data_IF_784079714321
#
_entry.id   IF_784079714321
#
_cell.length_a   1.000
_cell.length_b   1.000
_cell.length_c   1.000
_cell.angle_alpha   90.00
_cell.angle_beta   90.00
_cell.angle_gamma   90.00
#
_symmetry.space_group_name_H-M   'P 1'
#
loop_
_entity.id
_entity.type
_entity.pdbx_description
1 polymer ?
#
# COMPACT_ATOMS: atom_id res chain seq x y z
N UNK A 1 11.49 -6.07 -16.99
CA UNK A 1 11.04 -6.70 -15.68
C UNK A 1 10.02 -5.42 -14.97
N UNK A 2 9.00 -5.05 -15.70
CA UNK A 2 8.11 -4.09 -15.10
C UNK A 2 8.10 -4.08 -13.88
N UNK A 3 8.29 -4.54 -13.07
CA UNK A 3 8.48 -4.01 -11.31
C UNK A 3 9.41 -3.39 -10.58
N UNK A 4 10.70 -3.67 -11.31
CA UNK A 4 11.91 -3.31 -10.95
C UNK A 4 11.89 -1.44 -11.79
N UNK A 5 10.97 -0.82 -12.53
CA UNK A 5 11.34 0.27 -13.18
C UNK A 5 10.16 1.20 -12.33
N UNK A 6 9.02 0.58 -12.13
CA UNK A 6 7.79 1.05 -11.31
C UNK A 6 8.50 1.24 -9.17
N UNK A 7 9.14 0.16 -8.95
CA UNK A 7 9.72 0.23 -7.63
C UNK A 7 9.79 1.34 -6.76
N UNK A 8 10.33 2.31 -7.63
CA UNK A 8 11.22 3.02 -7.18
C UNK A 8 10.12 4.56 -6.95
N UNK A 9 9.20 4.56 -7.81
CA UNK A 9 8.16 5.36 -7.81
C UNK A 9 6.82 4.91 -7.14
N UNK A 10 7.09 3.99 -6.65
CA UNK A 10 5.87 3.05 -5.46
C UNK A 10 4.87 3.67 -4.76
N UNK A 11 5.85 5.10 -4.32
CA UNK A 11 4.58 5.48 -3.34
C UNK A 11 4.21 6.62 -4.02
N UNK A 12 4.69 7.14 -4.67
CA UNK A 12 4.14 8.34 -5.21
C UNK A 12 2.96 7.24 -6.40
N UNK A 13 3.70 6.40 -6.85
CA UNK A 13 1.93 5.49 -7.92
C UNK A 13 1.12 5.05 -6.68
N UNK A 14 1.06 4.61 -5.36
CA UNK A 14 0.29 4.55 -4.67
C UNK A 14 -0.65 5.44 -3.84
N UNK A 15 -0.12 6.60 -4.03
CA UNK A 15 -1.04 7.79 -4.24
C UNK A 15 -1.44 8.88 -5.23
N UNK A 16 -1.61 7.64 -5.95
CA UNK A 16 -1.96 8.28 -7.66
C UNK A 16 -3.42 8.26 -7.83
N UNK A 17 -4.15 9.19 -8.58
CA UNK A 17 -5.86 8.28 -9.60
C UNK A 17 -5.81 7.07 -9.83
N UNK A 18 -5.02 6.87 -11.04
CA UNK A 18 -4.34 5.66 -11.43
C UNK A 18 -3.53 4.37 -10.98
N UNK A 19 -2.53 4.81 -10.78
CA UNK A 19 -1.17 4.44 -9.72
C UNK A 19 -1.92 3.41 -8.71
N UNK A 20 -2.79 4.10 -7.55
CA UNK A 20 -3.30 2.97 -6.91
C UNK A 20 -3.69 1.70 -7.08
N UNK A 21 -4.51 2.05 -8.30
CA UNK A 21 -4.94 0.34 -8.79
C UNK A 21 -3.84 -0.55 -9.15
N UNK A 22 -3.14 -0.11 -9.51
CA UNK A 22 -1.35 -0.88 -10.45
C UNK A 22 -1.33 -1.55 -8.53
N UNK A 23 -1.10 -1.04 -7.93
CA UNK A 23 -0.40 -1.61 -6.60
C UNK A 23 -1.59 -2.25 -6.05
N UNK A 24 -2.73 -1.86 -5.90
CA UNK A 24 -3.45 -2.95 -5.24
C UNK A 24 -3.75 -4.72 -6.18
N UNK A 25 -3.37 -4.66 -7.49
CA UNK A 25 -3.38 -5.44 -8.35
C UNK A 25 -1.62 -6.21 -7.95
N UNK A 26 -1.09 -5.76 -8.05
CA UNK A 26 0.18 -6.22 -7.44
C UNK A 26 0.11 -6.74 -6.30
N UNK A 27 -0.86 -6.70 -5.39
CA UNK A 27 -1.39 -7.42 -3.84
C UNK A 27 -1.66 -8.22 -3.81
N UNK A 28 -2.81 -8.08 -5.52
CA UNK A 28 -3.54 -9.81 -5.45
C UNK A 28 -3.06 -10.48 -6.34
N UNK A 29 -2.62 -10.09 -7.62
CA UNK A 29 -1.17 -11.46 -7.81
C UNK A 29 -0.25 -11.33 -8.21
N UNK A 30 0.59 -10.20 -7.54
CA UNK A 30 2.40 -10.11 -7.67
C UNK A 30 2.70 -11.24 -6.64
N UNK A 31 3.79 -11.36 -7.17
CA UNK A 31 4.75 -13.18 -6.38
C UNK A 31 4.99 -12.71 -5.02
N UNK A 32 5.09 -13.42 -3.87
CA UNK A 32 5.57 -13.50 -2.64
C UNK A 32 6.58 -12.43 -2.20
N UNK A 33 7.43 -12.52 -3.40
CA UNK A 33 8.99 -11.53 -3.06
C UNK A 33 8.62 -9.61 -3.21
N UNK A 34 7.97 -10.05 -4.26
CA UNK A 34 7.25 -8.61 -4.71
C UNK A 34 6.50 -7.98 -3.70
N UNK A 35 5.16 -8.68 -3.09
CA UNK A 35 4.43 -8.09 -1.74
C UNK A 35 5.17 -7.96 -0.96
N UNK A 36 6.36 -8.79 -0.58
CA UNK A 36 6.63 -8.56 0.62
C UNK A 36 8.07 -6.70 0.58
N UNK A 37 8.45 -7.08 -0.52
CA UNK A 37 9.28 -5.65 -1.28
C UNK A 37 8.31 -4.36 -0.72
N UNK A 38 6.45 -4.04 -1.83
CA UNK A 38 6.27 -3.98 -1.76
C UNK A 38 5.51 -3.08 -0.28
N UNK A 39 5.08 -3.78 0.82
CA UNK A 39 4.66 -4.23 1.95
C UNK A 39 6.01 -3.37 3.16
N UNK A 40 7.32 -3.70 2.86
CA UNK A 40 8.41 -3.13 3.64
C UNK A 40 8.55 -1.42 2.88
N UNK A 41 8.43 -1.52 1.88
CA UNK A 41 8.25 0.39 1.55
C UNK A 41 6.70 0.87 2.19
N UNK A 42 5.66 0.16 2.44
CA UNK A 42 4.69 0.97 2.72
C UNK A 42 4.68 1.35 4.02
N UNK A 43 5.42 0.24 4.85
CA UNK A 43 5.49 -0.23 6.37
C UNK A 43 6.03 1.56 6.97
N UNK A 44 7.37 1.37 5.96
CA UNK A 44 8.36 3.09 6.32
C UNK A 44 7.06 4.30 6.18
N UNK A 45 6.22 4.27 5.11
CA UNK A 45 5.32 5.46 4.97
C UNK A 45 3.56 5.37 5.44
N UNK A 46 3.69 4.32 6.20
CA UNK A 46 2.05 4.12 6.90
C UNK A 46 1.33 5.24 7.09
N UNK A 47 2.18 6.03 7.87
CA UNK A 47 1.65 7.31 8.20
C UNK A 47 0.92 7.92 7.24
N UNK A 48 2.11 8.36 6.41
CA UNK A 48 1.72 9.40 5.61
C UNK A 48 0.69 8.99 4.33
N UNK A 49 0.75 7.43 4.00
CA UNK A 49 0.05 7.19 3.22
C UNK A 49 -1.50 6.91 3.82
N UNK A 50 -1.66 7.12 4.70
CA UNK A 50 -3.01 6.38 5.83
C UNK A 50 -3.55 8.40 5.64
N UNK A 51 -2.94 9.18 5.86
CA UNK A 51 -3.51 10.31 5.91
C UNK A 51 -3.66 10.57 4.73
N UNK A 52 -3.48 9.99 3.17
CA UNK A 52 -3.87 10.65 2.09
C UNK A 52 -4.97 10.00 1.63
N UNK A 53 -5.67 10.50 0.78
CA UNK A 53 -7.19 10.19 0.40
C UNK A 53 -7.22 8.75 -0.11
N UNK A 54 -6.12 8.77 -1.53
CA UNK A 54 -5.96 7.50 -1.80
C UNK A 54 -5.08 6.06 -1.43
N UNK A 55 -4.38 7.05 -0.16
CA UNK A 55 -3.28 6.02 0.11
C UNK A 55 -3.67 5.08 0.92
N UNK A 56 -4.88 5.57 1.71
CA UNK A 56 -5.32 5.05 2.57
C UNK A 56 -6.19 3.53 2.43
N UNK A 57 -6.80 3.70 1.07
CA UNK A 57 -6.99 2.02 0.77
C UNK A 57 -6.41 1.46 0.10
N UNK A 58 -5.07 1.84 -0.07
CA UNK A 58 -3.56 0.56 -0.52
C UNK A 58 -3.70 -0.02 1.13
N UNK A 59 -3.37 0.69 1.97
CA UNK A 59 -3.01 0.48 3.46
C UNK A 59 -4.02 -0.65 4.09
N UNK A 60 -5.62 -0.30 3.79
CA UNK A 60 -6.41 -1.02 4.39
C UNK A 60 -6.45 -3.14 3.66
N UNK A 61 -5.75 -2.65 2.22
CA UNK A 61 -6.06 -3.73 1.23
C UNK A 61 -4.65 -4.67 1.89
N UNK A 62 -3.77 -4.05 1.95
CA UNK A 62 -2.69 -4.78 2.62
C UNK A 62 -2.68 -5.31 3.79
N UNK A 63 -3.26 -4.48 4.94
CA UNK A 63 -3.76 -4.52 6.56
C UNK A 63 -4.53 -6.12 6.60
N UNK A 64 -5.52 -5.86 5.25
CA UNK A 64 -6.31 -7.37 5.30
C UNK A 64 -5.55 -8.80 4.73
N UNK A 65 -4.63 -8.45 4.27
CA UNK A 65 -4.49 -9.22 3.39
C UNK A 65 -3.45 -9.94 3.89
N UNK A 66 -2.16 -9.17 5.02
CA UNK A 66 -1.62 -9.71 5.84
C UNK A 66 -2.17 -9.70 7.14
N UNK A 67 -2.45 -10.89 7.53
CA UNK A 67 -2.61 -10.67 9.24
C UNK A 67 -1.79 -9.77 10.45
N UNK A 68 -1.46 -8.10 9.97
CA UNK A 68 -0.76 -7.49 10.13
C UNK A 68 -1.84 -6.17 11.30
N UNK A 69 -1.04 -7.07 12.77
CA UNK A 69 -1.69 -6.92 14.34
C UNK A 69 -1.39 -5.43 14.14
N UNK A 70 -1.20 -4.54 13.40
CA UNK A 70 -1.23 -2.50 13.64
C UNK A 70 -2.81 -2.17 14.18
N UNK A 71 -3.25 -2.13 15.63
CA UNK A 71 -3.78 -1.70 16.22
C UNK A 71 -4.04 0.01 15.84
N UNK A 72 -3.38 0.68 15.26
CA UNK A 72 -2.91 1.74 15.17
C UNK A 72 -3.80 1.99 13.73
N UNK A 73 -3.72 1.42 12.67
CA UNK A 73 -4.08 1.56 11.58
C UNK A 73 -5.45 1.76 11.28
N UNK A 74 -6.21 1.03 12.42
CA UNK A 74 -7.60 1.22 12.52
C UNK A 74 -8.53 2.24 12.81
N UNK A 75 -7.44 3.08 13.64
CA UNK A 75 -7.91 4.56 14.39
C UNK A 75 -8.27 5.55 12.95
N UNK A 76 -6.78 5.58 12.87
CA UNK A 76 -6.26 6.37 11.48
C UNK A 76 -7.30 6.60 10.01
N UNK A 77 -7.59 4.98 9.34
CA UNK A 77 -8.09 4.82 8.63
C UNK A 77 -9.68 4.80 8.70
N UNK A 78 -10.17 4.64 9.52
CA UNK A 78 -11.79 4.60 10.12
C UNK A 78 -12.17 6.16 10.21
N UNK A 79 -11.20 7.27 10.58
CA UNK A 79 -11.90 8.74 10.64
C UNK A 79 -11.53 9.47 9.38
N UNK A 80 -10.61 8.34 8.28
CA UNK A 80 -10.71 9.12 6.60
C UNK A 80 -11.56 8.85 5.87
N UNK A 81 -12.38 8.17 6.30
CA UNK A 81 -13.73 7.38 5.65
C UNK A 81 -14.80 8.13 5.49
#
# INVERSE_FOLDING_TARGET
MVFQEIFPQVLTLMTDVVGNYVNQKFFEHGMASQRRELASELFGHVLTLSLQMYGCRVVQKVTTMQKMHLLVISFVVLDCA
#
